data_IF_129545804199
#
_entry.id   IF_129545804199
#
_cell.length_a   1.000
_cell.length_b   1.000
_cell.length_c   1.000
_cell.angle_alpha   90.00
_cell.angle_beta   90.00
_cell.angle_gamma   90.00
#
_symmetry.space_group_name_H-M   'P 1'
#
loop_
_entity.id
_entity.type
_entity.pdbx_description
1 polymer ?
#
# COMPACT_ATOMS: atom_id res chain seq x y z
N UNK A 1 31.84 25.50 27.53
CA UNK A 1 31.05 25.70 26.63
C UNK A 1 31.22 25.49 25.42
N UNK A 2 30.73 24.23 24.45
CA UNK A 2 31.24 24.00 23.34
C UNK A 2 30.63 24.57 22.18
N UNK A 3 30.12 25.41 21.75
CA UNK A 3 29.30 26.30 21.23
C UNK A 3 29.82 27.15 19.68
N UNK A 4 29.27 27.15 18.84
CA UNK A 4 29.56 27.74 17.54
C UNK A 4 28.77 28.60 17.10
N UNK A 5 28.74 29.82 17.74
CA UNK A 5 27.54 31.12 17.70
C UNK A 5 27.92 32.48 16.58
N UNK A 6 27.19 32.29 15.36
CA UNK A 6 27.32 33.40 14.30
C UNK A 6 25.91 34.08 14.22
N UNK A 7 26.09 35.03 14.24
CA UNK A 7 24.95 36.00 13.77
C UNK A 7 24.03 36.42 15.16
N UNK A 8 23.54 38.02 14.49
CA UNK A 8 22.32 38.41 15.79
C UNK A 8 21.75 37.51 16.82
N UNK A 9 21.57 38.04 18.38
CA UNK A 9 21.11 36.72 18.84
C UNK A 9 20.93 35.02 18.85
N UNK A 10 22.04 35.18 18.40
CA UNK A 10 22.47 33.37 17.90
C UNK A 10 22.90 33.14 19.00
N UNK A 11 21.96 31.76 19.61
CA UNK A 11 22.64 31.24 21.32
C UNK A 11 21.78 32.19 22.31
N UNK A 12 21.58 33.38 22.37
CA UNK A 12 21.52 33.97 23.25
C UNK A 12 21.05 33.52 24.72
N UNK A 13 19.74 32.52 24.58
CA UNK A 13 19.26 32.25 26.00
C UNK A 13 19.60 30.83 26.44
N UNK A 14 21.02 30.26 25.43
CA UNK A 14 21.66 29.05 25.74
C UNK A 14 21.88 29.05 27.45
N UNK A 15 21.75 27.89 28.05
CA UNK A 15 21.91 27.46 29.42
C UNK A 15 22.94 26.51 29.66
N UNK A 16 24.67 26.99 29.65
CA UNK A 16 25.36 25.46 29.42
C UNK A 16 25.47 24.62 30.86
N UNK A 17 25.03 23.45 30.91
CA UNK A 17 25.13 22.94 32.95
C UNK A 17 26.11 22.39 32.77
N UNK A 18 26.51 21.97 33.82
CA UNK A 18 27.62 21.31 34.25
C UNK A 18 28.14 19.55 34.17
N UNK A 19 26.94 19.33 33.30
CA UNK A 19 27.29 18.15 32.88
C UNK A 19 28.00 18.29 30.75
N UNK A 20 28.35 17.26 30.22
CA UNK A 20 28.71 17.53 29.04
C UNK A 20 27.40 17.35 28.07
N UNK A 21 26.38 17.30 28.62
CA UNK A 21 25.02 17.35 27.50
C UNK A 21 24.19 18.45 27.41
N UNK A 22 24.56 19.00 28.83
CA UNK A 22 23.10 20.25 28.70
C UNK A 22 23.49 21.63 28.12
N UNK A 23 23.31 21.73 27.19
CA UNK A 23 22.92 23.26 26.26
C UNK A 23 24.96 23.66 25.63
N UNK A 24 25.21 22.24 25.30
CA UNK A 24 26.80 22.05 24.71
C UNK A 24 26.78 21.67 23.33
N UNK A 25 27.91 21.48 23.00
CA UNK A 25 28.07 20.96 21.19
C UNK A 25 26.59 21.61 20.27
N UNK A 26 26.37 22.78 20.57
CA UNK A 26 25.24 23.40 19.41
C UNK A 26 26.44 24.10 18.43
N UNK A 27 25.69 24.60 17.20
CA UNK A 27 26.19 25.09 15.81
C UNK A 27 24.90 25.68 15.49
N UNK A 28 25.08 27.36 16.18
CA UNK A 28 24.12 28.40 15.62
C UNK A 28 24.67 29.17 14.39
N UNK A 29 24.66 29.35 13.10
CA UNK A 29 24.54 30.30 12.57
C UNK A 29 23.48 31.07 11.63
N UNK A 30 23.15 31.97 11.65
CA UNK A 30 22.34 32.72 11.25
C UNK A 30 21.15 33.36 12.30
N UNK A 31 21.08 34.95 11.78
CA UNK A 31 20.12 35.80 13.07
C UNK A 31 18.86 35.10 13.80
N UNK A 32 19.02 34.59 15.59
CA UNK A 32 18.23 34.16 15.82
C UNK A 32 18.20 32.76 15.75
N UNK A 33 19.00 32.28 15.00
CA UNK A 33 19.18 30.99 15.05
C UNK A 33 19.36 30.23 16.71
N UNK A 34 19.13 29.02 16.94
CA UNK A 34 18.94 28.90 18.59
C UNK A 34 18.25 29.78 19.82
N UNK A 35 18.25 31.12 19.20
CA UNK A 35 17.60 31.78 20.29
C UNK A 35 17.17 31.69 21.45
N UNK A 36 16.59 30.78 21.60
CA UNK A 36 15.39 30.31 23.07
C UNK A 36 15.86 28.82 23.42
N UNK A 37 16.91 28.63 22.65
CA UNK A 37 17.71 26.93 23.03
C UNK A 37 17.67 27.41 24.75
N UNK A 38 17.20 26.40 26.01
CA UNK A 38 17.70 26.76 26.76
C UNK A 38 18.74 25.05 27.66
N UNK A 39 18.39 23.76 27.66
CA UNK A 39 19.41 23.34 27.93
C UNK A 39 19.21 22.23 26.80
N UNK A 40 18.70 22.33 25.46
CA UNK A 40 19.00 21.15 24.25
C UNK A 40 20.77 21.20 23.82
N UNK A 41 21.29 20.31 23.88
CA UNK A 41 22.66 19.95 23.33
C UNK A 41 22.31 18.95 21.79
N UNK A 42 23.69 19.34 21.27
CA UNK A 42 24.32 18.87 20.52
C UNK A 42 23.37 19.27 18.88
N UNK A 43 22.56 20.15 18.89
CA UNK A 43 21.75 20.86 17.98
C UNK A 43 22.73 21.58 16.90
N UNK A 44 22.67 21.42 15.64
CA UNK A 44 23.15 22.56 14.36
C UNK A 44 21.89 23.25 13.46
N UNK A 45 22.13 24.33 13.66
CA UNK A 45 21.06 25.13 13.52
C UNK A 45 21.80 26.39 12.50
N UNK A 46 21.63 26.27 11.08
CA UNK A 46 22.00 26.80 9.86
C UNK A 46 21.06 27.84 9.10
N UNK A 47 20.88 28.60 9.43
CA UNK A 47 19.60 30.04 8.81
C UNK A 47 18.92 30.80 9.26
N UNK A 48 18.05 32.20 8.98
CA UNK A 48 17.56 32.72 9.90
C UNK A 48 16.23 32.39 10.51
N UNK A 49 16.05 32.20 12.02
CA UNK A 49 15.33 31.64 12.59
C UNK A 49 14.95 30.12 12.65
N UNK A 50 16.66 29.35 12.49
CA UNK A 50 16.68 27.64 12.73
C UNK A 50 16.57 27.67 14.00
N UNK A 51 15.56 26.47 14.41
CA UNK A 51 15.55 26.26 15.26
C UNK A 51 15.06 27.38 16.59
N UNK A 52 14.24 28.22 16.21
CA UNK A 52 13.90 29.59 17.02
C UNK A 52 13.53 29.13 18.73
N UNK A 53 12.63 28.70 18.98
CA UNK A 53 11.96 28.30 19.73
C UNK A 53 12.29 26.59 20.16
N UNK A 54 13.34 26.22 19.93
CA UNK A 54 14.05 24.92 20.99
C UNK A 54 14.00 25.56 22.27
N UNK A 55 13.93 24.35 23.19
CA UNK A 55 13.88 24.84 24.44
C UNK A 55 14.68 23.66 25.27
N UNK A 56 14.95 22.58 24.93
CA UNK A 56 15.05 21.59 25.28
C UNK A 56 15.55 20.26 24.91
N UNK A 57 14.40 20.56 23.33
CA UNK A 57 15.10 19.40 22.20
C UNK A 57 16.69 19.36 22.02
N UNK A 58 17.22 18.02 22.14
CA UNK A 58 18.39 18.01 21.44
C UNK A 58 18.84 17.16 20.32
N UNK A 59 20.37 16.97 19.64
CA UNK A 59 20.44 16.35 18.72
C UNK A 59 19.59 16.21 17.57
N UNK A 60 19.21 17.95 16.94
CA UNK A 60 18.43 18.35 16.00
C UNK A 60 19.64 19.17 15.15
N UNK A 61 19.02 18.84 13.99
CA UNK A 61 19.50 19.43 12.78
C UNK A 61 18.67 20.00 11.78
N UNK A 62 18.78 21.73 11.70
CA UNK A 62 18.14 22.69 10.78
C UNK A 62 18.72 22.92 10.16
N UNK A 63 18.77 23.12 8.41
CA UNK A 63 19.15 23.61 7.88
C UNK A 63 18.27 24.54 6.47
N UNK A 64 18.40 25.57 7.02
CA UNK A 64 17.36 26.30 6.22
C UNK A 64 16.65 27.42 6.75
N UNK A 65 15.92 28.65 6.50
CA UNK A 65 15.60 29.85 7.05
C UNK A 65 14.00 29.09 7.98
N UNK A 66 13.78 29.70 9.07
CA UNK A 66 12.71 28.77 9.59
C UNK A 66 12.75 27.41 9.90
N UNK A 67 13.70 26.60 9.47
CA UNK A 67 13.68 25.41 9.53
C UNK A 67 13.79 24.89 11.23
N UNK A 68 12.75 23.95 11.48
CA UNK A 68 12.57 24.07 12.97
C UNK A 68 12.13 24.93 13.64
N UNK A 69 11.64 26.01 12.90
CA UNK A 69 11.31 27.05 13.92
C UNK A 69 10.71 26.92 15.16
N UNK A 70 9.64 26.33 15.14
CA UNK A 70 8.39 26.11 16.16
C UNK A 70 8.79 24.80 16.94
N UNK A 71 9.95 23.83 16.70
CA UNK A 71 10.17 22.57 17.61
C UNK A 71 11.02 23.60 18.90
N UNK A 72 10.09 22.82 20.40
CA UNK A 72 10.10 23.35 21.46
C UNK A 72 10.83 22.35 22.65
N UNK A 73 10.63 21.08 22.04
CA UNK A 73 11.07 20.15 22.96
C UNK A 73 11.82 19.10 21.98
N UNK A 74 11.13 18.32 20.78
CA UNK A 74 11.77 18.01 19.80
C UNK A 74 13.27 17.11 19.56
N UNK A 75 13.04 15.78 19.87
CA UNK A 75 14.74 15.85 19.67
C UNK A 75 14.99 14.60 18.51
N UNK A 76 15.79 14.65 17.95
CA UNK A 76 16.91 14.10 17.19
C UNK A 76 15.78 14.28 15.79
N UNK A 77 15.55 15.15 15.13
CA UNK A 77 14.91 15.77 14.16
C UNK A 77 15.78 16.46 12.68
N UNK A 78 15.75 16.02 11.88
CA UNK A 78 16.50 16.51 10.55
C UNK A 78 15.57 17.21 9.78
N UNK A 79 15.75 18.88 9.72
CA UNK A 79 15.69 19.15 8.66
C UNK A 79 15.89 20.12 7.60
N UNK A 80 15.74 19.91 6.31
CA UNK A 80 16.67 20.91 4.90
C UNK A 80 15.98 21.72 4.23
N UNK A 81 16.22 22.80 4.56
CA UNK A 81 15.16 23.35 3.36
C UNK A 81 14.60 24.46 4.26
N UNK A 82 14.09 25.90 3.45
CA UNK A 82 13.60 26.88 3.88
C UNK A 82 12.01 26.17 4.44
N UNK A 83 11.73 26.59 5.90
CA UNK A 83 10.27 26.11 6.35
C UNK A 83 10.69 24.64 6.74
N UNK A 84 11.53 23.83 6.05
CA UNK A 84 11.40 22.52 6.59
C UNK A 84 11.09 21.78 8.44
N UNK A 85 10.14 21.10 8.29
CA UNK A 85 10.21 20.99 10.33
C UNK A 85 9.17 22.08 10.72
N UNK A 86 8.89 23.22 9.89
CA UNK A 86 8.43 24.66 10.89
C UNK A 86 6.88 23.82 11.36
N UNK A 87 6.44 22.99 11.00
CA UNK A 87 5.17 22.71 12.17
C UNK A 87 5.35 21.71 12.86
N UNK A 88 6.68 21.25 13.06
CA UNK A 88 6.67 20.60 14.65
C UNK A 88 7.39 21.04 15.71
N UNK A 89 6.66 20.47 16.79
CA UNK A 89 6.47 21.65 17.99
C UNK A 89 6.81 20.42 19.10
N UNK A 90 6.92 19.72 19.08
CA UNK A 90 7.84 18.41 20.03
C UNK A 90 7.70 17.00 19.46
N UNK A 91 7.62 16.28 18.16
CA UNK A 91 7.74 15.45 17.70
C UNK A 91 9.19 15.01 17.70
N UNK A 92 9.70 13.67 17.40
CA UNK A 92 10.67 13.68 17.73
C UNK A 92 10.94 12.44 16.75
N UNK A 93 12.72 12.71 16.14
CA UNK A 93 13.33 11.72 14.78
C UNK A 93 12.00 11.95 13.99
N UNK A 94 12.00 12.88 13.26
CA UNK A 94 11.36 13.58 12.18
C UNK A 94 12.99 13.73 11.00
N UNK A 95 12.56 13.34 9.77
CA UNK A 95 13.52 13.75 8.77
C UNK A 95 12.44 14.71 8.02
N UNK A 96 12.29 16.00 7.68
CA UNK A 96 11.97 16.43 6.76
C UNK A 96 12.84 17.45 6.06
N UNK A 97 12.57 17.00 4.12
CA UNK A 97 13.73 17.60 3.57
C UNK A 97 12.52 18.52 2.48
N UNK A 98 12.92 19.78 2.68
CA UNK A 98 11.49 20.60 1.90
C UNK A 98 10.13 20.81 2.19
N UNK A 99 10.08 19.83 3.54
CA UNK A 99 8.78 19.98 4.02
C UNK A 99 8.05 20.62 5.29
N UNK A 100 6.92 21.14 5.32
CA UNK A 100 6.90 21.61 6.81
C UNK A 100 6.94 20.62 7.95
N UNK A 101 6.69 19.32 7.72
CA UNK A 101 6.17 18.58 8.76
C UNK A 101 4.61 18.73 8.79
N UNK A 102 4.31 18.10 9.79
CA UNK A 102 3.22 17.83 10.21
C UNK A 102 3.07 17.92 11.87
N UNK A 103 1.82 18.52 13.01
CA UNK A 103 2.41 18.81 14.11
C UNK A 103 2.18 17.85 14.88
N UNK A 104 3.25 17.39 15.93
CA UNK A 104 2.61 16.17 16.79
C UNK A 104 3.58 14.76 15.97
N UNK A 105 3.81 14.65 14.63
CA UNK A 105 4.54 13.55 14.36
C UNK A 105 6.04 13.16 15.08
N UNK A 106 6.31 11.93 15.05
CA UNK A 106 7.70 11.60 15.37
C UNK A 106 7.41 9.95 14.41
N UNK A 107 8.69 9.57 14.71
CA UNK A 107 9.39 8.83 13.57
C UNK A 107 9.19 9.05 12.16
N UNK A 108 9.25 10.02 11.35
CA UNK A 108 8.36 9.71 10.40
C UNK A 108 9.81 10.58 9.39
N UNK A 109 9.31 10.32 8.17
CA UNK A 109 10.19 10.58 6.95
C UNK A 109 9.28 11.32 5.82
N UNK A 110 9.56 12.58 5.47
CA UNK A 110 8.67 13.32 4.26
C UNK A 110 10.26 14.34 3.58
N UNK A 111 10.17 14.02 2.54
CA UNK A 111 10.51 14.40 1.03
C UNK A 111 9.65 15.25 0.00
N UNK A 112 9.78 16.49 0.21
CA UNK A 112 9.70 17.73 -1.37
C UNK A 112 7.79 17.52 -0.42
N UNK A 113 7.42 18.71 -0.96
CA UNK A 113 6.10 19.68 -0.38
C UNK A 113 4.91 18.92 -1.86
N UNK A 114 3.93 18.69 -0.49
CA UNK A 114 2.71 18.07 -1.54
C UNK A 114 2.08 18.76 -2.64
N UNK A 115 1.82 18.67 -3.54
CA UNK A 115 1.01 19.34 -4.99
C UNK A 115 2.43 19.87 -5.70
N UNK A 116 3.77 20.59 -4.93
CA UNK A 116 4.62 20.51 -5.97
C UNK A 116 5.34 19.68 -6.49
N UNK A 117 5.74 18.74 -5.73
CA UNK A 117 6.59 17.77 -6.43
C UNK A 117 5.61 16.85 -7.23
N UNK A 118 5.51 16.50 -8.42
CA UNK A 118 4.91 15.78 -9.69
C UNK A 118 5.47 14.62 -10.07
N UNK A 119 7.01 14.24 -9.78
CA UNK A 119 7.52 13.07 -10.09
C UNK A 119 8.98 13.14 -8.81
N UNK A 120 9.39 11.79 -8.94
CA UNK A 120 10.23 10.90 -7.75
C UNK A 120 11.44 10.61 -8.58
N UNK A 121 12.66 10.82 -8.58
CA UNK A 121 13.83 10.23 -9.05
C UNK A 121 14.26 9.59 -8.00
N UNK A 122 14.79 8.56 -7.93
CA UNK A 122 15.48 7.74 -7.15
C UNK A 122 16.58 6.94 -7.86
N UNK A 123 17.70 7.22 -7.58
CA UNK A 123 19.67 6.63 -8.33
C UNK A 123 19.29 5.68 -7.82
N UNK A 124 19.78 4.48 -8.90
CA UNK A 124 19.99 3.34 -8.22
C UNK A 124 19.39 1.92 -8.13
N UNK A 125 17.75 2.70 -8.05
CA UNK A 125 16.30 1.49 -8.10
C UNK A 125 16.12 1.10 -9.33
N UNK A 126 16.53 1.70 -10.50
CA UNK A 126 15.98 1.15 -11.79
C UNK A 126 17.24 0.07 -12.33
N UNK A 127 16.53 -0.95 -12.98
CA UNK A 127 17.58 -2.00 -13.60
C UNK A 127 18.37 -3.11 -12.26
N UNK A 128 17.83 -2.83 -11.16
CA UNK A 128 18.61 -3.16 -10.18
C UNK A 128 17.48 -4.92 -9.39
N UNK A 129 18.22 -5.91 -9.75
CA UNK A 129 17.63 -6.95 -9.05
C UNK A 129 17.75 -7.33 -7.38
N UNK A 130 16.19 -7.29 -6.76
CA UNK A 130 16.03 -7.48 -5.33
C UNK A 130 15.30 -8.23 -5.59
N UNK A 131 15.21 -9.24 -4.26
CA UNK A 131 14.87 -10.16 -3.16
C UNK A 131 14.02 -9.74 -2.39
N UNK A 132 12.94 -9.89 -2.25
CA UNK A 132 11.78 -9.40 -1.43
C UNK A 132 10.30 -9.10 -1.26
N UNK A 133 9.59 -8.10 -0.10
CA UNK A 133 7.94 -7.57 -0.39
C UNK A 133 8.31 -6.46 -1.44
N UNK A 134 7.31 -6.42 -2.05
CA UNK A 134 6.92 -5.28 -2.74
C UNK A 134 6.33 -4.60 -1.81
N UNK A 135 7.24 -3.38 -2.24
CA UNK A 135 6.14 -1.64 -1.13
C UNK A 135 5.28 -1.32 -1.96
N UNK A 136 4.29 -1.10 -1.12
CA UNK A 136 2.96 -0.55 -1.47
C UNK A 136 3.06 1.35 -1.11
N UNK A 137 2.11 1.75 -1.94
CA UNK A 137 1.97 3.33 -1.36
C UNK A 137 0.08 3.43 -0.83
N UNK A 138 -0.19 4.24 0.64
CA UNK A 138 -1.35 3.96 0.82
C UNK A 138 -1.52 5.68 0.13
N UNK A 139 -3.43 5.88 0.59
CA UNK A 139 -4.16 6.84 -0.10
C UNK A 139 -3.36 8.42 0.51
N UNK A 140 -2.81 8.04 1.96
CA UNK A 140 -1.66 9.28 2.16
C UNK A 140 -0.73 9.87 1.60
N UNK A 141 0.15 8.81 0.78
CA UNK A 141 1.15 8.43 0.64
C UNK A 141 2.45 8.22 0.74
N UNK A 142 1.67 7.45 1.96
CA UNK A 142 2.89 6.23 2.76
C UNK A 142 3.11 5.22 2.31
N UNK A 143 4.16 5.16 2.43
CA UNK A 143 4.91 3.60 2.30
C UNK A 143 5.10 2.72 3.09
N UNK A 144 5.14 1.34 2.77
CA UNK A 144 5.03 0.57 3.30
C UNK A 144 4.49 -0.99 2.98
N UNK A 145 4.89 -1.97 3.21
CA UNK A 145 4.13 -3.11 2.98
C UNK A 145 3.02 -3.75 3.44
N UNK A 146 2.45 -4.66 3.00
CA UNK A 146 1.10 -5.31 3.01
C UNK A 146 1.36 -6.56 3.70
N UNK A 147 1.31 -6.54 5.15
CA UNK A 147 1.94 -7.72 5.97
C UNK A 147 0.52 -8.62 5.94
N UNK A 148 0.53 -10.17 6.00
CA UNK A 148 -0.32 -10.71 5.57
C UNK A 148 -0.70 -12.10 6.88
N UNK A 149 0.21 -11.55 8.10
CA UNK A 149 0.03 -12.63 9.29
C UNK A 149 -0.88 -12.51 10.21
N UNK A 150 -1.75 -13.68 10.20
CA UNK A 150 -2.66 -13.30 11.35
C UNK A 150 -2.72 -12.49 12.69
N UNK A 151 -1.29 -12.33 12.77
CA UNK A 151 -0.79 -11.27 14.03
C UNK A 151 -2.06 -10.03 14.05
N UNK A 152 -1.71 -9.76 12.22
CA UNK A 152 -2.03 -8.19 11.87
C UNK A 152 -3.29 -7.60 11.43
N UNK A 153 -4.34 -9.12 11.74
CA UNK A 153 -5.54 -9.18 11.44
C UNK A 153 -6.64 -9.73 12.36
N UNK A 154 -7.83 -8.88 12.30
CA UNK A 154 -9.11 -9.13 13.47
C UNK A 154 -10.05 -9.66 12.43
N UNK A 155 -11.27 -10.68 12.50
CA UNK A 155 -12.44 -10.73 12.43
C UNK A 155 -12.02 -11.66 10.81
N UNK A 156 -11.01 -12.54 10.77
CA UNK A 156 -10.77 -13.39 9.59
C UNK A 156 -12.23 -14.33 9.57
N UNK A 157 -12.87 -14.24 8.13
CA UNK A 157 -13.72 -15.27 7.90
C UNK A 157 -14.08 -15.65 6.63
N UNK A 158 -14.72 -16.72 5.66
CA UNK A 158 -14.58 -16.70 4.32
C UNK A 158 -15.24 -15.76 3.72
N UNK A 159 -14.72 -15.79 2.45
CA UNK A 159 -15.07 -14.96 1.50
C UNK A 159 -16.14 -14.64 0.84
N UNK A 160 -16.87 -16.10 0.98
CA UNK A 160 -18.21 -16.81 0.35
C UNK A 160 -18.74 -16.00 -0.85
N UNK A 161 -20.02 -15.23 -0.78
CA UNK A 161 -20.45 -14.27 -1.94
C UNK A 161 -20.07 -12.99 -1.98
N UNK A 162 -19.08 -13.08 -1.67
CA UNK A 162 -18.65 -11.62 -1.92
C UNK A 162 -17.70 -11.55 -2.82
N UNK A 163 -16.83 -12.56 -3.28
CA UNK A 163 -15.73 -12.70 -4.23
C UNK A 163 -16.86 -12.53 -5.79
N UNK A 164 -17.85 -12.86 -5.61
CA UNK A 164 -18.57 -13.36 -6.83
C UNK A 164 -19.21 -11.81 -7.81
N UNK A 165 -18.75 -10.99 -6.79
CA UNK A 165 -18.58 -9.41 -7.72
C UNK A 165 -17.90 -9.03 -8.66
N UNK A 166 -16.56 -10.06 -8.66
CA UNK A 166 -15.53 -10.20 -9.55
C UNK A 166 -16.11 -10.36 -11.08
N UNK A 167 -17.31 -11.37 -11.42
CA UNK A 167 -17.62 -11.77 -12.38
C UNK A 167 -18.17 -10.98 -13.25
N UNK A 168 -18.86 -9.81 -12.42
CA UNK A 168 -19.46 -8.69 -13.34
C UNK A 168 -17.92 -7.65 -13.97
N UNK A 169 -17.23 -7.64 -13.96
CA UNK A 169 -15.93 -6.80 -13.90
C UNK A 169 -15.42 -6.75 -15.38
N UNK A 170 -15.47 -5.97 -16.27
CA UNK A 170 -15.18 -6.40 -17.45
C UNK A 170 -13.84 -5.23 -17.72
N UNK A 171 -12.32 -6.27 -18.68
CA UNK A 171 -11.86 -5.91 -18.42
C UNK A 171 -11.18 -4.87 -19.83
N UNK A 172 -10.68 -3.79 -20.05
CA UNK A 172 -10.15 -3.54 -20.89
C UNK A 172 -8.76 -3.01 -21.60
N UNK A 173 -8.71 -2.48 -22.43
CA UNK A 173 -7.47 -2.02 -22.94
C UNK A 173 -7.28 -0.78 -23.55
N UNK A 174 -6.41 -0.22 -22.69
CA UNK A 174 -6.08 1.16 -22.80
C UNK A 174 -4.64 1.65 -22.73
N UNK A 175 -4.27 3.00 -23.57
CA UNK A 175 -3.35 3.63 -23.27
C UNK A 175 -3.57 4.77 -21.93
N UNK A 176 -2.25 4.98 -21.65
CA UNK A 176 -2.32 6.50 -21.16
C UNK A 176 -2.04 7.54 -21.59
N UNK A 177 -2.81 8.85 -21.14
CA UNK A 177 -2.15 9.33 -21.89
C UNK A 177 -0.79 10.37 -22.59
N UNK A 178 -0.65 10.80 -23.48
CA UNK A 178 0.65 11.43 -23.94
C UNK A 178 1.88 11.97 -23.44
N UNK A 179 0.63 13.04 -22.34
CA UNK A 179 1.91 13.58 -21.44
C UNK A 179 2.32 12.30 -20.07
N UNK A 180 1.58 11.29 -19.57
CA UNK A 180 1.92 10.93 -18.99
C UNK A 180 3.26 9.24 -19.37
N UNK A 181 2.46 8.78 -20.69
CA UNK A 181 3.02 7.78 -21.35
C UNK A 181 2.94 8.49 -23.20
N UNK A 182 4.34 9.32 -23.29
CA UNK A 182 4.23 9.48 -25.16
C UNK A 182 4.70 8.69 -25.82
N UNK A 183 4.92 7.38 -25.61
CA UNK A 183 5.07 6.02 -26.17
C UNK A 183 3.48 5.82 -26.63
N UNK A 184 2.69 6.06 -25.73
CA UNK A 184 1.55 5.20 -25.65
C UNK A 184 1.19 3.62 -25.52
N UNK A 185 2.12 2.71 -24.94
CA UNK A 185 2.01 1.51 -24.85
C UNK A 185 0.74 1.00 -24.36
N UNK A 186 -0.01 0.32 -24.83
CA UNK A 186 -0.72 -0.46 -24.55
C UNK A 186 -0.66 -1.05 -23.29
N UNK A 187 -2.05 -1.01 -22.57
CA UNK A 187 -2.17 -1.65 -21.12
C UNK A 187 -3.58 -2.35 -20.60
N UNK A 188 -3.47 -2.84 -20.08
CA UNK A 188 -4.42 -4.19 -19.73
C UNK A 188 -4.79 -4.29 -18.30
N UNK A 189 -6.34 -3.68 -18.29
CA UNK A 189 -6.66 -3.84 -16.40
C UNK A 189 -8.49 -3.01 -17.02
N UNK A 190 -8.44 -2.96 -15.60
CA UNK A 190 -9.89 -2.03 -15.38
C UNK A 190 -10.17 -0.38 -14.99
N UNK A 191 -10.88 -0.38 -15.37
CA UNK A 191 -11.32 1.64 -15.60
C UNK A 191 -11.91 1.63 -13.71
N UNK A 192 -11.43 2.45 -12.69
CA UNK A 192 -11.73 2.61 -11.57
C UNK A 192 -13.37 2.79 -11.12
N UNK A 193 -13.88 3.84 -12.34
CA UNK A 193 -15.58 4.17 -11.90
C UNK A 193 -15.99 3.19 -12.51
N UNK A 194 -15.76 1.97 -13.42
CA UNK A 194 -16.75 1.22 -13.80
C UNK A 194 -16.72 0.19 -12.06
N UNK A 195 -15.42 -0.25 -12.29
CA UNK A 195 -15.23 -0.82 -10.70
C UNK A 195 -16.08 -0.58 -9.57
N UNK A 196 -16.00 0.83 -8.95
CA UNK A 196 -16.49 1.40 -8.35
C UNK A 196 -18.52 1.11 -8.38
N UNK A 197 -19.14 1.18 -9.68
CA UNK A 197 -20.06 0.86 -9.83
C UNK A 197 -20.94 -0.59 -9.29
N UNK A 198 -19.67 -1.78 -9.56
CA UNK A 198 -20.11 -2.76 -9.41
C UNK A 198 -19.42 -3.34 -7.63
N UNK A 199 -18.51 -2.98 -7.31
CA UNK A 199 -18.12 -3.19 -5.83
C UNK A 199 -16.83 -1.55 -5.34
N UNK A 200 -17.86 -0.76 -4.62
CA UNK A 200 -16.88 0.25 -4.03
C UNK A 200 -15.67 0.40 -3.49
N UNK A 201 -15.69 -1.22 -2.51
CA UNK A 201 -14.65 -1.72 -1.17
C UNK A 201 -13.24 -1.73 -2.31
N UNK A 202 -13.36 -1.79 -3.42
CA UNK A 202 -11.93 -2.99 -4.22
C UNK A 202 -11.19 -0.81 -5.23
N UNK A 203 -11.80 -0.09 -4.44
CA UNK A 203 -11.56 1.36 -4.83
C UNK A 203 -10.79 2.20 -4.17
N UNK A 204 -9.23 2.30 -4.19
CA UNK A 204 -8.58 3.01 -3.35
C UNK A 204 -8.93 4.83 -4.04
N UNK A 205 -9.17 5.44 -3.14
CA UNK A 205 -9.50 7.09 -3.87
C UNK A 205 -8.55 8.22 -3.52
N UNK A 206 -8.42 8.95 -4.41
CA UNK A 206 -7.67 10.10 -4.10
C UNK A 206 -8.18 11.21 -3.18
N UNK A 207 -7.11 12.23 -2.69
CA UNK A 207 -7.21 12.93 -1.37
C UNK A 207 -7.93 13.91 -1.68
N UNK A 208 -9.35 13.92 -2.86
CA UNK A 208 -10.13 14.58 -3.11
C UNK A 208 -11.65 13.76 -3.16
N UNK A 209 -11.49 12.04 -2.74
CA UNK A 209 -12.48 11.52 -2.30
C UNK A 209 -13.06 10.72 -4.01
N UNK A 210 -12.11 11.14 -5.26
CA UNK A 210 -12.39 10.43 -6.47
C UNK A 210 -11.68 9.06 -6.93
N UNK A 211 -12.48 8.14 -7.45
CA UNK A 211 -11.84 7.37 -7.62
C UNK A 211 -10.40 7.07 -7.89
N UNK A 212 -9.35 6.76 -7.73
CA UNK A 212 -7.94 6.79 -8.43
C UNK A 212 -7.48 5.65 -8.77
N UNK A 213 -7.21 4.37 -8.07
CA UNK A 213 -6.99 3.14 -8.50
C UNK A 213 -7.93 1.67 -8.41
N UNK A 214 -7.61 0.87 -8.71
CA UNK A 214 -8.43 -0.22 -8.48
C UNK A 214 -7.31 -0.99 -7.73
N UNK A 215 -7.85 -1.45 -6.55
CA UNK A 215 -7.55 -2.56 -5.70
C UNK A 215 -7.00 -4.15 -6.16
N UNK A 216 -5.92 -4.22 -6.98
CA UNK A 216 -5.73 -5.00 -7.72
C UNK A 216 -5.47 -6.81 -7.08
N UNK A 217 -4.62 -6.08 -5.79
CA UNK A 217 -4.45 -7.45 -4.83
C UNK A 217 -5.59 -7.87 -4.10
N UNK A 218 -6.93 -6.82 -3.72
CA UNK A 218 -8.16 -7.76 -3.56
C UNK A 218 -8.56 -8.33 -5.10
N UNK A 219 -8.90 -7.66 -5.43
CA UNK A 219 -8.96 -8.93 -6.77
C UNK A 219 -8.11 -9.93 -6.97
N UNK A 220 -7.27 -9.78 -7.13
CA UNK A 220 -6.56 -11.03 -7.17
C UNK A 220 -6.80 -12.49 -6.09
N UNK A 221 -7.19 -12.19 -4.62
CA UNK A 221 -7.77 -13.05 -3.93
C UNK A 221 -8.71 -13.26 -4.05
N UNK A 222 -9.93 -12.51 -4.64
CA UNK A 222 -11.28 -13.07 -4.95
C UNK A 222 -11.30 -14.10 -6.33
N UNK A 223 -10.04 -13.41 -7.07
CA UNK A 223 -10.38 -14.36 -8.20
C UNK A 223 -10.02 -15.82 -8.00
N UNK A 224 -8.92 -16.14 -6.64
CA UNK A 224 -8.64 -17.15 -6.53
C UNK A 224 -10.02 -17.86 -5.72
N UNK A 225 -10.66 -17.02 -4.94
CA UNK A 225 -11.82 -17.89 -4.22
C UNK A 225 -12.67 -18.16 -4.99
N UNK A 226 -12.95 -18.01 -6.26
CA UNK A 226 -13.88 -18.16 -7.44
C UNK A 226 -13.20 -19.17 -8.35
N UNK A 227 -12.34 -19.20 -8.39
CA UNK A 227 -11.20 -20.63 -9.11
C UNK A 227 -11.79 -21.68 -8.14
N UNK A 228 -11.50 -21.59 -7.12
CA UNK A 228 -11.04 -22.77 -6.00
C UNK A 228 -12.77 -23.40 -5.97
N UNK A 229 -13.99 -22.11 -6.11
CA UNK A 229 -15.27 -22.93 -5.68
C UNK A 229 -15.83 -23.21 -7.31
N UNK A 230 -15.15 -22.83 -8.37
CA UNK A 230 -15.29 -23.28 -10.08
C UNK A 230 -14.62 -25.19 -9.65
N UNK A 231 -13.68 -25.32 -9.54
CA UNK A 231 -12.80 -26.46 -9.10
C UNK A 231 -13.77 -27.16 -8.27
N UNK A 232 -14.31 -27.16 -7.29
CA UNK A 232 -14.96 -27.88 -6.33
C UNK A 232 -16.41 -28.65 -7.29
N UNK A 233 -16.91 -27.26 -7.86
CA UNK A 233 -17.94 -27.93 -9.29
C UNK A 233 -17.39 -28.38 -10.13
N UNK A 234 -16.33 -28.09 -10.64
CA UNK A 234 -16.14 -29.55 -11.55
C UNK A 234 -15.94 -30.67 -11.07
N UNK A 235 -15.29 -31.49 -10.18
CA UNK A 235 -14.96 -32.51 -9.17
C UNK A 235 -16.31 -32.93 -8.79
N UNK A 236 -17.05 -32.56 -8.89
CA UNK A 236 -18.76 -32.62 -8.58
C UNK A 236 -19.34 -33.05 -9.56
N UNK A 237 -19.37 -32.68 -11.15
CA UNK A 237 -19.83 -32.80 -11.72
C UNK A 237 -19.21 -33.90 -12.92
N UNK A 238 -17.34 -33.96 -12.52
CA UNK A 238 -17.03 -35.37 -13.09
C UNK A 238 -17.70 -36.06 -12.28
N UNK A 239 -17.63 -36.35 -10.63
CA UNK A 239 -17.80 -37.68 -10.08
C UNK A 239 -19.56 -37.97 -10.83
N UNK A 240 -20.44 -36.72 -10.91
CA UNK A 240 -21.70 -37.36 -11.22
C UNK A 240 -22.09 -38.21 -12.93
N UNK A 241 -20.70 -37.85 -14.03
CA UNK A 241 -20.36 -38.08 -14.68
C UNK A 241 -20.64 -39.09 -15.45
N UNK A 242 -19.67 -39.88 -14.13
CA UNK A 242 -18.87 -41.28 -13.53
C UNK A 242 -20.45 -41.80 -12.99
N UNK A 243 -20.64 -41.76 -12.63
CA UNK A 243 -21.98 -42.36 -11.69
C UNK A 243 -23.33 -42.64 -13.20
N UNK A 244 -23.16 -41.36 -13.61
CA UNK A 244 -24.52 -41.67 -14.94
C UNK A 244 -23.94 -42.72 -16.14
N UNK A 245 -22.28 -42.80 -16.16
CA UNK A 245 -21.81 -43.46 -16.99
C UNK A 245 -21.99 -45.01 -16.78
N UNK A 246 -21.97 -45.01 -15.39
CA UNK A 246 -22.29 -46.61 -14.68
C UNK A 246 -23.64 -46.75 -14.68
N UNK A 247 -24.28 -46.28 -14.64
CA UNK A 247 -26.04 -46.30 -14.53
C UNK A 247 -26.26 -46.75 -16.38
N UNK A 248 -26.09 -46.02 -17.02
CA UNK A 248 -25.85 -46.48 -18.77
C UNK A 248 -25.40 -47.99 -18.59
N UNK A 249 -24.42 -48.50 -18.47
CA UNK A 249 -23.94 -49.49 -18.60
C UNK A 249 -24.28 -50.49 -18.25
N UNK A 250 -25.25 -50.36 -17.09
CA UNK A 250 -25.91 -50.92 -16.16
C UNK A 250 -27.55 -51.10 -16.80
N UNK A 251 -27.80 -50.13 -17.47
CA UNK A 251 -29.13 -50.34 -18.14
C UNK A 251 -28.82 -51.08 -19.82
N UNK A 252 -27.59 -50.49 -20.29
CA UNK A 252 -27.95 -51.75 -21.59
C UNK A 252 -27.21 -53.00 -21.33
N UNK A 253 -26.99 -53.49 -20.12
CA UNK A 253 -26.96 -54.62 -20.07
C UNK A 253 -28.51 -55.39 -19.74
N UNK A 254 -28.63 -54.74 -18.78
CA UNK A 254 -30.38 -55.04 -18.54
C UNK A 254 -31.41 -55.10 -20.14
N UNK A 255 -30.98 -54.23 -21.10
CA UNK A 255 -31.39 -53.83 -22.65
C UNK A 255 -31.51 -55.56 -23.35
N UNK A 256 -29.84 -55.52 -23.34
CA UNK A 256 -29.33 -56.48 -23.79
C UNK A 256 -30.20 -58.22 -23.31
N UNK A 257 -30.54 -58.34 -21.78
CA UNK A 257 -31.10 -59.20 -21.24
C UNK A 257 -32.24 -59.18 -21.84
N UNK A 258 -33.33 -57.97 -22.14
CA UNK A 258 -34.42 -58.37 -22.03
C UNK A 258 -34.87 -58.41 -23.37
N UNK A 259 -33.68 -58.14 -24.31
CA UNK A 259 -34.01 -58.37 -25.97
C UNK A 259 -33.49 -60.27 -26.34
N UNK A 260 -32.74 -60.71 -25.79
CA UNK A 260 -32.46 -62.22 -25.84
C UNK A 260 -33.52 -63.48 -25.16
N UNK A 261 -34.54 -62.39 -24.06
CA UNK A 261 -35.75 -63.52 -23.26
C UNK A 261 -36.66 -63.18 -23.93
N UNK A 262 -36.82 -61.87 -25.22
CA UNK A 262 -37.69 -61.35 -26.43
C UNK A 262 -37.88 -62.75 -27.61
N UNK A 263 -36.41 -62.63 -27.78
CA UNK A 263 -35.57 -63.34 -29.31
C UNK A 263 -36.05 -65.04 -29.02
N UNK A 264 -36.15 -65.80 -27.69
CA UNK A 264 -36.36 -66.79 -27.14
C UNK A 264 -37.52 -67.15 -26.92
N UNK A 265 -38.28 -66.21 -26.81
CA UNK A 265 -39.93 -66.15 -27.04
C UNK A 265 -40.45 -66.04 -28.13
N UNK A 266 -40.00 -65.32 -29.44
CA UNK A 266 -40.42 -65.63 -30.83
C UNK A 266 -41.55 -67.16 -31.32
N UNK A 267 -42.74 -67.26 -31.69
CA UNK A 267 -43.11 -68.63 -31.78
C UNK A 267 -42.55 -69.29 -32.91
N UNK A 268 -42.57 -70.33 -33.20
CA UNK A 268 -41.39 -71.13 -34.38
C UNK A 268 -42.55 -70.94 -35.46
N UNK A 269 -41.73 -71.18 -36.65
CA UNK A 269 -43.02 -71.05 -37.72
C UNK A 269 -44.12 -72.46 -37.32
N UNK A 270 -45.54 -71.22 -37.58
CA UNK A 270 -46.71 -72.18 -37.53
C UNK A 270 -46.47 -73.18 -38.94
N UNK A 271 -46.10 -73.81 -38.83
CA UNK A 271 -46.64 -75.04 -40.18
C UNK A 271 -48.16 -75.48 -39.89
N UNK A 272 -48.35 -75.11 -41.23
CA UNK A 272 -49.83 -74.81 -41.40
C UNK A 272 -49.97 -76.50 -41.88
N UNK A 273 -50.30 -77.23 -40.86
CA UNK A 273 -50.46 -78.76 -41.76
C UNK A 273 -52.20 -78.95 -41.69
N UNK A 274 -52.44 -79.83 -42.64
CA UNK A 274 -53.72 -80.06 -42.80
C UNK A 274 -54.55 -79.60 -44.20
N UNK A 275 -55.09 -80.39 -45.70
CA UNK A 275 -54.87 -81.74 -45.76
C UNK A 275 -55.72 -81.90 -47.35
#
# INVERSE_FOLDING_TARGET
MLNTAIGTLALRSNIGGSALLEGNANTAIGASALQFNKTGGFNTATGYSSLLRNTTGGSNTAIGGDALQNNESGSGNIALGVFAGSNLTAGDNNIDIGNSGVAGDSDTIKIGTVLTQTKTFVAGISGTAVTGEAVAVNASGQLGVVPSSQRFKDAVKPMDKASEAILALKPVIFCYKKELDPKGIPQFGLLAEDVEKINPDLIARDRAGKPYTVRYEAVNAMLLNEFLKEHRKVEKLEAALELVNKRLKEQDAKIQKVSAELETRKPGPQVVENN
#
